data_IF_883785932345
#
_entry.id   IF_883785932345
#
_cell.length_a   1.000
_cell.length_b   1.000
_cell.length_c   1.000
_cell.angle_alpha   90.00
_cell.angle_beta   90.00
_cell.angle_gamma   90.00
#
_symmetry.space_group_name_H-M   'P 1'
#
loop_
_entity.id
_entity.type
_entity.pdbx_description
1 polymer ?
#
# COMPACT_ATOMS: atom_id res chain seq x y z
N UNK A 1 15.19 31.63 57.96
CA UNK A 1 15.97 31.20 56.71
C UNK A 1 15.23 29.82 55.72
N UNK A 2 14.23 29.84 55.14
CA UNK A 2 13.63 28.73 55.02
C UNK A 2 14.04 28.54 53.48
N UNK A 3 14.87 27.27 53.32
CA UNK A 3 15.05 27.06 52.25
C UNK A 3 14.30 26.37 51.29
N UNK A 4 13.67 27.04 49.88
CA UNK A 4 13.11 26.71 49.24
C UNK A 4 13.37 25.59 48.10
N UNK A 5 13.07 24.06 48.87
CA UNK A 5 12.99 22.96 47.99
C UNK A 5 12.12 23.14 46.61
N UNK A 6 13.37 23.53 45.37
CA UNK A 6 13.00 23.41 44.14
C UNK A 6 12.02 22.05 43.92
N UNK A 7 10.80 21.54 43.87
CA UNK A 7 10.29 20.71 43.27
C UNK A 7 10.91 20.72 41.74
N UNK A 8 11.34 19.63 40.77
CA UNK A 8 12.10 19.59 39.93
C UNK A 8 10.70 18.95 38.83
N UNK A 9 9.59 18.87 38.93
CA UNK A 9 8.60 18.35 38.16
C UNK A 9 7.50 19.43 37.70
N UNK A 10 7.61 20.60 37.31
CA UNK A 10 6.78 21.81 37.14
C UNK A 10 7.90 22.65 36.07
N UNK A 11 7.70 21.91 35.18
CA UNK A 11 8.30 22.57 33.32
C UNK A 11 6.66 22.58 33.17
N UNK A 12 6.25 23.49 32.90
CA UNK A 12 5.09 23.87 32.24
C UNK A 12 5.04 23.40 30.90
N UNK A 13 3.90 22.09 30.57
CA UNK A 13 3.58 21.47 29.36
C UNK A 13 2.69 22.35 28.86
N UNK A 14 3.05 22.37 27.38
CA UNK A 14 2.13 23.18 26.15
C UNK A 14 2.10 22.79 24.53
N UNK A 15 1.39 23.82 24.24
CA UNK A 15 1.49 23.53 22.62
C UNK A 15 3.77 23.64 22.33
N UNK A 16 3.74 22.51 21.61
CA UNK A 16 5.14 22.79 21.07
C UNK A 16 6.09 22.40 22.22
N UNK A 17 5.12 21.97 23.36
CA UNK A 17 6.52 21.38 25.00
C UNK A 17 5.96 20.42 25.36
N UNK A 18 6.43 19.27 25.10
CA UNK A 18 5.84 18.03 25.19
C UNK A 18 6.38 17.72 26.52
N UNK A 19 6.20 16.48 27.61
CA UNK A 19 6.64 16.63 28.98
C UNK A 19 8.00 16.05 28.97
N UNK A 20 8.60 16.13 29.46
CA UNK A 20 10.13 15.47 29.31
C UNK A 20 10.34 14.17 29.54
N UNK A 21 9.17 13.64 30.32
CA UNK A 21 9.52 12.22 30.78
C UNK A 21 8.94 11.19 28.93
N UNK A 22 8.53 11.98 27.96
CA UNK A 22 8.42 11.66 26.79
C UNK A 22 9.11 12.09 25.77
N UNK A 23 10.06 12.76 26.23
CA UNK A 23 10.89 13.43 25.34
C UNK A 23 12.10 11.92 24.99
N UNK A 24 12.00 11.92 23.49
CA UNK A 24 13.53 11.61 22.90
C UNK A 24 14.72 11.87 23.67
N UNK A 25 15.68 11.41 24.31
CA UNK A 25 16.71 11.95 24.28
C UNK A 25 17.92 11.95 23.10
N UNK A 26 18.24 13.42 23.11
CA UNK A 26 19.09 14.07 21.86
C UNK A 26 19.79 12.73 21.70
N UNK A 27 19.43 12.62 20.28
CA UNK A 27 20.68 12.05 19.41
C UNK A 27 20.21 10.13 19.60
N UNK A 28 19.12 9.87 19.93
CA UNK A 28 18.28 8.63 20.16
C UNK A 28 16.99 8.90 19.11
N UNK A 29 16.73 8.00 18.23
CA UNK A 29 16.24 7.55 18.12
C UNK A 29 14.72 6.91 18.32
N UNK A 30 13.87 7.15 18.65
CA UNK A 30 12.51 6.35 19.43
C UNK A 30 12.09 4.79 18.52
N UNK A 31 13.23 4.56 16.96
CA UNK A 31 13.25 3.44 16.63
C UNK A 31 14.50 3.24 16.78
N UNK A 32 15.05 2.60 17.16
CA UNK A 32 16.79 2.31 17.10
C UNK A 32 16.69 1.72 16.44
N UNK A 33 16.07 0.38 15.73
CA UNK A 33 16.42 -0.23 14.56
C UNK A 33 15.98 0.01 13.23
N UNK A 34 15.52 1.45 13.50
CA UNK A 34 15.18 2.91 12.43
C UNK A 34 14.28 1.80 11.29
N UNK A 35 13.98 1.80 10.06
CA UNK A 35 13.80 1.41 8.77
C UNK A 35 14.65 -0.02 8.40
N UNK A 36 14.60 -1.24 8.41
CA UNK A 36 15.20 -2.34 8.26
C UNK A 36 15.85 -2.07 6.47
N UNK A 37 17.19 -2.32 6.45
CA UNK A 37 17.66 -2.05 4.37
C UNK A 37 16.94 -2.46 3.59
N UNK A 38 17.35 -2.17 2.90
CA UNK A 38 16.10 -2.29 1.39
C UNK A 38 16.83 -4.08 1.64
N UNK A 39 15.86 -5.00 0.90
CA UNK A 39 16.58 -6.23 0.89
C UNK A 39 17.10 -6.61 -0.71
N UNK A 40 18.21 -6.98 -0.92
CA UNK A 40 18.47 -7.44 -1.91
C UNK A 40 18.05 -8.81 -2.35
N UNK A 41 17.33 -8.99 -2.05
CA UNK A 41 16.40 -10.40 -2.68
C UNK A 41 16.65 -10.38 -4.43
N UNK A 42 16.40 -11.81 -5.13
CA UNK A 42 16.23 -12.26 -6.55
C UNK A 42 15.34 -11.29 -6.83
N UNK A 43 13.86 -10.88 -6.20
CA UNK A 43 12.81 -9.95 -6.29
C UNK A 43 12.64 -8.92 -6.43
N UNK A 44 13.68 -8.04 -5.92
CA UNK A 44 14.19 -6.50 -5.66
C UNK A 44 15.06 -6.53 -7.13
N UNK A 45 16.23 -7.01 -6.97
CA UNK A 45 17.15 -7.07 -8.16
C UNK A 45 16.69 -7.27 -9.68
N UNK A 46 15.31 -8.39 -9.74
CA UNK A 46 14.35 -8.53 -10.64
C UNK A 46 13.57 -7.19 -11.27
N UNK A 47 12.69 -6.53 -10.29
CA UNK A 47 11.65 -5.62 -10.33
C UNK A 47 12.72 -4.32 -10.33
N UNK A 48 14.18 -4.32 -10.24
CA UNK A 48 14.99 -2.75 -10.54
C UNK A 48 14.99 -3.32 -11.97
N UNK A 49 15.58 -4.07 -12.28
CA UNK A 49 15.78 -4.37 -13.40
C UNK A 49 14.88 -4.23 -14.81
N UNK A 50 14.03 -4.41 -14.39
CA UNK A 50 12.70 -4.97 -15.13
C UNK A 50 11.94 -3.73 -15.75
N UNK A 51 12.03 -2.99 -14.23
CA UNK A 51 11.64 -1.25 -14.43
C UNK A 51 12.79 -0.53 -15.09
N UNK A 52 14.18 -0.68 -15.16
CA UNK A 52 14.83 -0.05 -15.65
C UNK A 52 14.41 1.02 -16.78
N UNK A 53 14.07 2.27 -17.16
CA UNK A 53 13.83 2.87 -18.15
C UNK A 53 14.93 3.33 -19.46
N UNK A 54 14.55 2.76 -20.50
CA UNK A 54 15.74 2.83 -22.10
C UNK A 54 14.99 4.19 -22.70
N UNK A 55 15.80 4.59 -23.68
CA UNK A 55 15.64 5.57 -24.41
C UNK A 55 15.57 5.07 -25.96
N UNK A 56 14.20 4.21 -26.39
CA UNK A 56 14.38 3.76 -27.82
C UNK A 56 13.89 5.05 -28.78
N UNK A 57 14.16 4.18 -30.12
CA UNK A 57 13.36 4.85 -31.45
C UNK A 57 11.59 4.56 -31.22
N UNK A 58 11.02 5.68 -31.34
CA UNK A 58 9.26 4.76 -31.25
C UNK A 58 8.78 5.39 -32.46
N UNK A 59 7.63 5.09 -32.60
CA UNK A 59 6.47 5.37 -33.84
C UNK A 59 6.06 6.71 -32.84
N UNK A 60 5.98 7.60 -33.54
CA UNK A 60 6.05 8.08 -35.01
C UNK A 60 8.08 8.29 -35.40
N UNK A 61 8.50 7.70 -36.59
CA UNK A 61 9.91 7.58 -36.48
C UNK A 61 10.55 8.69 -36.35
N UNK A 62 11.67 8.64 -35.17
CA UNK A 62 12.52 9.53 -34.49
C UNK A 62 11.97 10.02 -33.43
N UNK A 63 10.79 9.75 -32.60
CA UNK A 63 10.76 10.58 -31.67
C UNK A 63 11.59 9.30 -30.41
N UNK A 64 11.86 9.83 -29.52
CA UNK A 64 12.51 8.97 -28.36
C UNK A 64 11.72 8.97 -27.42
N UNK A 65 11.02 7.49 -27.60
CA UNK A 65 10.00 7.07 -26.05
C UNK A 65 10.53 6.35 -24.84
N UNK A 66 10.56 6.65 -23.79
CA UNK A 66 10.95 5.80 -22.53
C UNK A 66 10.18 4.46 -22.74
N UNK A 67 10.81 3.39 -22.50
CA UNK A 67 10.31 2.23 -22.19
C UNK A 67 11.20 1.74 -21.24
N UNK A 68 10.38 1.03 -20.50
CA UNK A 68 10.63 0.09 -19.46
C UNK A 68 12.00 -1.28 -20.06
N UNK A 69 12.52 -2.10 -19.61
CA UNK A 69 13.64 -3.09 -19.90
C UNK A 69 12.29 -4.55 -19.99
N UNK A 70 11.15 -4.30 -19.51
CA UNK A 70 10.18 -5.85 -19.52
C UNK A 70 9.41 -4.84 -20.82
N UNK A 71 9.11 -4.08 -21.04
CA UNK A 71 8.00 -4.09 -22.33
C UNK A 71 9.45 -4.27 -23.48
N UNK A 72 10.36 -3.54 -23.44
CA UNK A 72 11.77 -4.49 -24.76
C UNK A 72 11.44 -5.75 -25.16
N UNK A 73 11.59 -6.56 -23.48
CA UNK A 73 11.55 -7.75 -23.89
C UNK A 73 10.57 -8.35 -24.26
N UNK A 74 8.78 -8.26 -24.41
CA UNK A 74 8.16 -8.23 -24.69
C UNK A 74 7.86 -7.79 -26.19
N UNK A 75 8.50 -6.62 -26.72
CA UNK A 75 8.02 -6.18 -27.80
C UNK A 75 9.34 -6.72 -28.73
N UNK A 76 10.43 -7.48 -28.20
CA UNK A 76 11.75 -8.01 -28.73
C UNK A 76 10.92 -9.65 -28.74
N UNK A 77 10.27 -10.50 -27.93
CA UNK A 77 9.33 -11.31 -28.16
C UNK A 77 8.37 -11.70 -28.91
N UNK A 78 7.61 -10.26 -29.62
CA UNK A 78 6.48 -10.55 -30.09
C UNK A 78 7.46 -10.27 -31.80
N UNK A 79 8.58 -10.02 -32.01
CA UNK A 79 8.85 -9.60 -33.05
C UNK A 79 9.80 -10.93 -33.56
N UNK A 80 10.16 -11.93 -32.46
CA UNK A 80 10.88 -12.99 -33.18
C UNK A 80 9.68 -14.09 -33.36
N UNK A 81 8.73 -14.05 -32.41
CA UNK A 81 7.37 -15.08 -32.78
C UNK A 81 7.17 -14.76 -33.98
N UNK A 82 6.76 -13.65 -34.59
CA UNK A 82 6.37 -13.31 -35.70
C UNK A 82 7.58 -13.77 -36.85
N UNK A 83 9.06 -13.89 -36.55
CA UNK A 83 9.67 -14.22 -37.54
C UNK A 83 9.48 -16.00 -37.56
N UNK A 84 8.64 -16.47 -36.49
CA UNK A 84 8.65 -18.03 -36.72
C UNK A 84 9.80 -18.43 -35.96
N UNK A 85 10.08 -18.01 -34.51
CA UNK A 85 11.04 -18.43 -33.56
C UNK A 85 10.12 -19.16 -32.69
N UNK A 86 10.23 -20.61 -32.73
CA UNK A 86 8.73 -21.45 -31.87
C UNK A 86 9.46 -20.78 -30.28
N UNK A 87 10.49 -21.32 -30.15
CA UNK A 87 10.87 -21.22 -28.43
C UNK A 87 10.51 -19.08 -27.85
N UNK A 88 10.32 -18.33 -29.07
CA UNK A 88 9.45 -16.75 -28.83
C UNK A 88 8.05 -17.17 -28.78
N UNK A 89 7.67 -17.88 -29.84
CA UNK A 89 6.15 -17.84 -29.59
C UNK A 89 5.37 -18.29 -28.37
N UNK A 90 6.31 -19.43 -28.27
CA UNK A 90 6.07 -20.01 -26.94
C UNK A 90 5.84 -19.35 -25.65
N UNK A 91 6.63 -18.73 -25.55
CA UNK A 91 7.43 -17.46 -24.14
C UNK A 91 6.35 -16.51 -24.49
N UNK A 92 5.88 -15.65 -25.80
CA UNK A 92 5.01 -14.79 -25.42
C UNK A 92 3.56 -14.94 -25.58
N UNK A 93 2.89 -16.30 -25.96
CA UNK A 93 1.97 -16.92 -25.57
C UNK A 93 1.31 -16.79 -24.52
N UNK A 94 2.44 -17.56 -23.63
CA UNK A 94 2.27 -17.79 -22.23
C UNK A 94 2.28 -16.77 -21.94
N UNK A 95 2.86 -15.58 -22.22
CA UNK A 95 2.75 -14.45 -21.69
C UNK A 95 1.55 -13.71 -21.47
N UNK A 96 0.86 -13.41 -22.97
CA UNK A 96 0.12 -13.15 -23.23
C UNK A 96 -1.24 -13.91 -22.84
N UNK A 97 -1.16 -14.83 -22.45
CA UNK A 97 -2.55 -15.52 -22.19
C UNK A 97 -2.82 -15.41 -20.45
N UNK A 98 -1.68 -14.96 -19.61
CA UNK A 98 -1.85 -15.01 -18.14
C UNK A 98 -2.21 -13.77 -18.17
N UNK A 99 -1.64 -12.88 -19.05
CA UNK A 99 -2.21 -11.15 -18.67
C UNK A 99 -3.77 -10.71 -18.90
N UNK A 100 -4.01 -11.46 -20.47
CA UNK A 100 -5.05 -11.49 -20.93
C UNK A 100 -6.13 -11.77 -20.05
N UNK A 101 -6.07 -12.50 -19.28
CA UNK A 101 -6.89 -13.17 -18.31
C UNK A 101 -7.17 -12.34 -16.93
N UNK A 102 -6.29 -12.15 -16.90
CA UNK A 102 -6.03 -11.23 -15.29
C UNK A 102 -7.19 -9.65 -16.04
N UNK A 103 -6.78 -9.33 -16.92
CA UNK A 103 -7.83 -8.11 -17.26
C UNK A 103 -9.66 -8.39 -17.25
N UNK A 104 -9.79 -9.25 -17.73
CA UNK A 104 -11.01 -10.08 -17.44
C UNK A 104 -11.22 -10.19 -15.77
N UNK A 105 -10.97 -10.47 -14.94
CA UNK A 105 -11.17 -10.98 -13.65
C UNK A 105 -11.31 -9.44 -12.88
N UNK A 106 -10.10 -8.15 -13.72
CA UNK A 106 -10.27 -6.85 -12.41
C UNK A 106 -11.05 -6.21 -13.25
N UNK A 107 -12.27 -6.26 -12.47
CA UNK A 107 -13.32 -4.93 -11.85
C UNK A 107 -14.47 -5.42 -11.51
N UNK A 108 -14.42 -6.34 -10.48
CA UNK A 108 -15.75 -6.10 -9.33
C UNK A 108 -15.19 -5.00 -8.46
N UNK A 109 -15.81 -3.35 -9.25
CA UNK A 109 -15.32 -2.63 -7.91
C UNK A 109 -16.63 -2.58 -7.09
N UNK A 110 -15.93 -2.48 -5.79
CA UNK A 110 -16.63 -2.71 -4.81
C UNK A 110 -17.36 -1.29 -4.56
N UNK A 111 -18.79 -1.36 -4.38
CA UNK A 111 -19.26 0.18 -4.19
C UNK A 111 -19.59 0.32 -2.56
N UNK A 112 -19.12 1.28 -2.13
CA UNK A 112 -19.64 2.18 -0.57
C UNK A 112 -20.30 2.16 -0.81
N UNK A 113 -21.83 2.00 -0.80
CA UNK A 113 -22.78 2.72 -0.98
C UNK A 113 -23.00 3.67 1.28
N UNK A 114 -22.37 4.78 0.74
CA UNK A 114 -22.53 5.69 1.77
C UNK A 114 -24.12 6.25 1.99
N UNK A 115 -24.90 5.67 3.55
CA UNK A 115 -25.85 6.04 3.31
C UNK A 115 -26.10 7.65 2.99
N UNK A 116 -27.39 8.40 2.31
CA UNK A 116 -27.77 9.72 2.71
C UNK A 116 -27.22 10.06 4.57
N UNK A 117 -27.40 11.34 4.36
CA UNK A 117 -27.57 12.15 5.49
C UNK A 117 -28.53 11.95 6.82
N UNK A 118 -28.83 10.63 7.05
CA UNK A 118 -29.73 10.28 8.34
C UNK A 118 -29.56 11.14 9.39
N UNK A 119 -30.26 11.54 9.86
CA UNK A 119 -30.52 12.51 11.47
C UNK A 119 -30.35 10.91 12.07
N UNK A 120 -29.98 10.90 13.45
CA UNK A 120 -29.40 9.42 14.45
C UNK A 120 -30.54 9.05 15.05
N UNK A 121 -31.65 9.89 14.98
CA UNK A 121 -33.13 9.13 15.36
C UNK A 121 -33.56 8.56 14.17
N UNK A 122 -33.65 8.86 12.98
CA UNK A 122 -34.21 7.99 11.89
C UNK A 122 -33.18 6.34 11.46
N UNK A 123 -31.36 6.92 11.82
CA UNK A 123 -31.26 5.98 11.98
C UNK A 123 -31.36 4.72 12.83
N UNK A 124 -31.34 5.28 14.17
CA UNK A 124 -32.40 4.45 15.10
C UNK A 124 -33.41 3.58 14.93
N UNK A 125 -34.71 4.53 14.37
CA UNK A 125 -35.82 3.61 13.70
C UNK A 125 -35.40 2.98 12.73
N UNK A 126 -34.54 2.70 11.79
CA UNK A 126 -34.52 1.88 10.47
C UNK A 126 -33.69 0.70 10.96
N UNK A 127 -32.36 1.03 11.39
CA UNK A 127 -31.30 0.03 11.90
C UNK A 127 -31.53 -0.55 13.29
N UNK A 128 -32.07 -0.01 14.47
CA UNK A 128 -32.56 -0.98 15.81
C UNK A 128 -33.30 -2.23 15.54
N UNK A 129 -32.51 -3.36 16.07
CA UNK A 129 -32.87 -4.08 15.98
C UNK A 129 -34.50 -4.40 16.95
N UNK A 130 -35.45 -4.69 16.15
CA UNK A 130 -36.94 -4.08 16.81
C UNK A 130 -37.12 -5.73 18.30
N UNK A 131 -36.35 -6.39 17.62
CA UNK A 131 -36.57 -7.67 19.26
C UNK A 131 -35.49 -7.11 20.65
N UNK A 132 -35.39 -7.41 21.03
CA UNK A 132 -34.93 -7.48 22.46
C UNK A 132 -33.78 -8.95 21.88
N UNK A 133 -32.22 -8.85 22.77
CA UNK A 133 -31.80 -9.70 22.07
C UNK A 133 -32.12 -10.69 23.75
N UNK A 134 -32.18 -11.61 23.25
CA UNK A 134 -32.87 -12.91 24.44
C UNK A 134 -32.13 -12.57 25.75
N UNK A 135 -33.09 -12.44 26.57
CA UNK A 135 -32.10 -11.96 28.23
C UNK A 135 -31.41 -13.45 28.57
N UNK A 136 -30.10 -13.01 29.09
CA UNK A 136 -29.07 -13.68 29.40
C UNK A 136 -29.74 -15.15 30.47
N UNK A 137 -29.60 -17.01 29.99
CA UNK A 137 -29.89 -17.79 30.58
C UNK A 137 -29.87 -17.36 32.25
N UNK A 138 -31.27 -17.52 33.16
CA UNK A 138 -30.96 -17.80 34.33
C UNK A 138 -29.48 -18.42 35.14
N UNK A 139 -29.17 -18.03 35.85
CA UNK A 139 -27.74 -18.53 36.50
C UNK A 139 -28.26 -20.21 36.49
N UNK A 140 -27.74 -21.44 36.94
CA UNK A 140 -28.08 -22.71 37.46
C UNK A 140 -27.83 -22.77 38.71
N UNK A 141 -28.80 -23.35 39.04
CA UNK A 141 -28.66 -23.52 40.56
C UNK A 141 -27.84 -25.21 40.89
#
# INVERSE_FOLDING_TARGET
MVEKTEDPHDERVGYGRPPKASQFKKGQSGNPLGRPPKSRSRAHIAGRVLGEMHRLSGQPKGARVRFTTLEVIIMTLKQLAAAGKSGASALYLRFSERYTQQERTQHSVGYLVVPEELTPEEWVARYSPKDMPPSDPEPFD
#
